data_IF_365223709257
#
_entry.id   IF_365223709257
#
_cell.length_a   1.000
_cell.length_b   1.000
_cell.length_c   1.000
_cell.angle_alpha   90.00
_cell.angle_beta   90.00
_cell.angle_gamma   90.00
#
_symmetry.space_group_name_H-M   'P 1'
#
loop_
_entity.id
_entity.type
_entity.pdbx_description
1 polymer ?
#
# COMPACT_ATOMS: atom_id res chain seq x y z
N UNK A 1 -16.58 -18.16 36.65
CA UNK A 1 -16.55 -17.17 35.71
C UNK A 1 -15.39 -16.69 35.40
N UNK A 2 -14.72 -16.83 34.33
CA UNK A 2 -13.50 -15.91 33.91
C UNK A 2 -14.02 -14.05 33.68
N UNK A 3 -13.40 -13.64 34.53
CA UNK A 3 -13.49 -11.84 34.71
C UNK A 3 -12.54 -11.68 33.41
N UNK A 4 -12.72 -10.90 32.18
CA UNK A 4 -12.22 -10.15 31.52
C UNK A 4 -11.76 -8.79 32.23
N UNK A 5 -10.72 -8.91 32.70
CA UNK A 5 -10.21 -8.17 33.62
C UNK A 5 -9.62 -6.45 32.52
N UNK A 6 -10.65 -5.19 32.84
CA UNK A 6 -9.72 -4.22 32.01
C UNK A 6 -8.51 -3.49 32.28
N UNK A 7 -7.29 -3.83 31.36
CA UNK A 7 -5.94 -3.02 31.48
C UNK A 7 -5.03 -3.17 32.73
N UNK A 8 -4.13 -3.86 32.57
CA UNK A 8 -3.06 -4.46 33.31
C UNK A 8 -1.86 -3.64 32.89
N UNK A 9 -1.52 -2.31 33.47
CA UNK A 9 -0.66 -1.39 33.13
C UNK A 9 0.89 -1.97 32.91
N UNK A 10 0.81 -2.89 33.52
CA UNK A 10 2.35 -4.00 32.74
C UNK A 10 2.39 -4.72 31.74
N UNK A 11 1.31 -4.84 30.95
CA UNK A 11 0.68 -5.09 29.70
C UNK A 11 0.34 -4.21 28.63
N UNK A 12 -0.25 -3.40 29.15
CA UNK A 12 -0.88 -1.88 28.16
C UNK A 12 0.21 -1.26 28.46
N UNK A 13 1.41 -0.80 27.01
CA UNK A 13 1.70 0.17 27.54
C UNK A 13 1.20 1.43 27.65
N UNK A 14 1.27 2.39 27.77
CA UNK A 14 0.57 3.79 27.60
C UNK A 14 0.27 4.34 26.57
N UNK A 15 1.13 4.07 25.46
CA UNK A 15 1.38 4.92 24.15
C UNK A 15 -0.58 3.97 23.36
N UNK A 16 -0.32 2.62 23.64
CA UNK A 16 -1.69 1.85 22.69
C UNK A 16 -3.04 3.07 22.36
N UNK A 17 -3.10 4.00 23.23
CA UNK A 17 -4.23 5.09 23.01
C UNK A 17 -3.74 5.93 22.08
N UNK A 18 -2.23 5.84 21.71
CA UNK A 18 -2.30 6.94 20.81
C UNK A 18 -1.97 6.42 18.80
N UNK A 19 -3.56 7.05 18.68
CA UNK A 19 -3.28 6.64 17.02
C UNK A 19 -2.37 6.97 16.39
N UNK A 20 -1.88 6.74 15.08
CA UNK A 20 -1.12 7.68 14.34
C UNK A 20 -1.51 9.33 14.13
N UNK A 21 -0.78 9.80 14.49
CA UNK A 21 -0.52 11.22 13.58
C UNK A 21 -0.47 11.96 12.79
N UNK A 22 -1.77 12.57 12.62
CA UNK A 22 -1.70 12.98 10.93
C UNK A 22 -0.89 13.04 9.88
N UNK A 23 0.60 13.44 10.38
CA UNK A 23 1.99 12.92 9.08
C UNK A 23 1.90 11.94 8.60
N UNK A 24 1.55 11.10 9.94
CA UNK A 24 2.00 9.29 9.41
C UNK A 24 0.58 8.70 8.48
N UNK A 25 -0.49 9.03 9.04
CA UNK A 25 -1.50 9.00 8.38
C UNK A 25 -1.53 9.90 6.66
N UNK A 26 -0.98 11.06 6.45
CA UNK A 26 -1.00 11.78 5.10
C UNK A 26 0.49 10.84 4.48
N UNK A 27 1.40 10.44 5.10
CA UNK A 27 2.18 9.33 4.47
C UNK A 27 1.78 8.65 3.76
N UNK A 28 0.63 7.71 4.53
CA UNK A 28 -0.08 6.86 3.99
C UNK A 28 -0.99 7.34 2.73
N UNK A 29 -1.63 8.03 2.76
CA UNK A 29 -2.33 8.83 1.79
C UNK A 29 -1.39 8.96 0.25
N UNK A 30 -0.35 9.48 0.65
CA UNK A 30 1.11 9.36 -0.89
C UNK A 30 0.77 8.30 -1.73
N UNK A 31 1.29 7.00 -0.35
CA UNK A 31 1.27 5.97 -0.98
C UNK A 31 0.26 4.85 -1.79
N UNK A 32 -0.88 5.36 -0.98
CA UNK A 32 -2.26 4.64 -1.82
C UNK A 32 -2.38 4.47 -2.94
N UNK A 33 -1.88 5.41 -4.45
CA UNK A 33 -1.66 5.17 -5.20
C UNK A 33 -0.71 3.67 -5.68
N UNK A 34 0.17 3.70 -5.26
CA UNK A 34 0.73 2.58 -5.44
C UNK A 34 0.09 1.24 -4.73
N UNK A 35 -0.62 1.26 -3.51
CA UNK A 35 -1.08 -0.14 -3.04
C UNK A 35 -1.98 0.04 -3.65
N UNK A 36 -3.54 0.56 -4.60
CA UNK A 36 -4.05 0.28 -5.11
C UNK A 36 -3.81 -0.66 -6.37
N UNK A 37 -2.97 -0.11 -7.29
CA UNK A 37 -1.94 -0.43 -7.95
C UNK A 37 -1.91 -2.44 -7.94
N UNK A 38 -0.94 -2.57 -6.66
CA UNK A 38 -0.53 -3.54 -6.89
C UNK A 38 -1.86 -4.80 -6.36
N UNK A 39 -2.42 -4.11 -5.81
CA UNK A 39 -4.20 -4.86 -5.46
C UNK A 39 -4.48 -4.91 -6.68
N UNK A 40 -4.29 -4.42 -7.53
CA UNK A 40 -4.95 -4.72 -9.58
C UNK A 40 -4.48 -5.59 -9.91
N UNK A 41 -2.93 -6.01 -9.87
CA UNK A 41 -2.09 -6.82 -10.17
C UNK A 41 -2.74 -8.07 -9.62
N UNK A 42 -2.38 -7.98 -7.88
CA UNK A 42 -3.37 -9.09 -7.46
C UNK A 42 -4.56 -10.10 -7.63
N UNK A 43 -5.13 -8.90 -7.93
CA UNK A 43 -6.79 -9.43 -8.45
C UNK A 43 -6.47 -10.25 -9.98
N UNK A 44 -5.47 -9.49 -10.93
CA UNK A 44 -5.67 -10.63 -12.29
C UNK A 44 -4.60 -11.61 -12.07
N UNK A 45 -3.40 -11.64 -10.82
CA UNK A 45 -2.98 -13.20 -10.81
C UNK A 45 -3.72 -14.06 -10.09
N UNK A 46 -4.76 -13.70 -8.91
CA UNK A 46 -5.68 -14.56 -8.80
C UNK A 46 -6.83 -15.22 -9.50
N UNK A 47 -7.18 -14.35 -10.41
CA UNK A 47 -7.82 -14.32 -11.57
C UNK A 47 -7.72 -16.05 -12.94
N UNK A 48 -6.03 -15.71 -12.44
CA UNK A 48 -5.46 -16.39 -13.53
C UNK A 48 -4.88 -17.74 -12.88
N UNK A 49 -5.12 -17.95 -11.65
CA UNK A 49 -4.48 -19.17 -10.39
C UNK A 49 -5.58 -20.68 -11.23
N UNK A 50 -7.09 -20.29 -11.36
CA UNK A 50 -8.23 -21.30 -11.54
C UNK A 50 -8.36 -21.58 -12.94
N UNK A 51 -7.58 -21.03 -14.21
CA UNK A 51 -7.89 -21.29 -14.79
C UNK A 51 -6.58 -21.02 -16.21
N UNK A 52 -6.70 -21.76 -17.30
CA UNK A 52 -5.82 -21.02 -18.46
C UNK A 52 -5.44 -20.10 -19.08
N UNK A 53 -4.51 -19.23 -18.91
CA UNK A 53 -4.86 -17.97 -19.50
C UNK A 53 -4.64 -17.39 -20.56
N UNK A 54 -5.86 -16.50 -20.99
CA UNK A 54 -6.10 -16.20 -22.62
C UNK A 54 -5.21 -14.84 -22.60
N UNK A 55 -5.29 -15.01 -24.44
CA UNK A 55 -3.98 -13.54 -24.99
C UNK A 55 -4.68 -11.99 -23.90
N UNK A 56 -6.02 -12.26 -23.85
CA UNK A 56 -6.57 -10.71 -23.07
C UNK A 56 -6.21 -10.49 -22.15
N UNK A 57 -5.68 -12.07 -20.86
CA UNK A 57 -5.27 -12.36 -20.03
C UNK A 57 -3.71 -11.92 -19.61
N UNK A 58 -2.77 -11.96 -20.59
CA UNK A 58 -1.66 -11.89 -20.88
C UNK A 58 -1.47 -9.89 -20.65
N UNK A 59 -2.79 -9.84 -21.76
CA UNK A 59 -2.14 -7.73 -22.11
C UNK A 59 -2.74 -7.49 -20.68
N UNK A 60 -4.03 -7.82 -19.85
CA UNK A 60 -4.17 -7.32 -18.68
C UNK A 60 -2.98 -7.13 -17.48
N UNK A 61 -2.26 -8.66 -17.69
CA UNK A 61 -1.34 -8.91 -16.90
C UNK A 61 -0.03 -7.81 -16.93
N UNK A 62 -0.01 -7.56 -18.09
CA UNK A 62 1.17 -6.34 -18.79
C UNK A 62 0.98 -5.13 -18.13
N UNK A 63 -0.74 -4.69 -18.43
CA UNK A 63 -1.08 -2.97 -18.07
C UNK A 63 -1.04 -3.12 -16.22
N UNK A 64 -1.33 -4.18 -15.33
CA UNK A 64 -1.02 -4.35 -14.01
C UNK A 64 0.24 -4.23 -13.54
N UNK A 65 1.15 -5.03 -13.84
CA UNK A 65 2.41 -4.94 -13.85
C UNK A 65 2.96 -3.15 -14.07
N UNK A 66 2.40 -2.45 -15.80
CA UNK A 66 2.81 -1.48 -15.89
C UNK A 66 2.37 -0.18 -14.94
N UNK A 67 1.22 -0.45 -15.06
CA UNK A 67 0.48 0.48 -13.65
C UNK A 67 1.56 0.46 -12.50
N UNK A 68 1.92 -0.55 -11.75
CA UNK A 68 2.95 -0.67 -10.22
C UNK A 68 3.94 0.46 -10.80
N UNK A 69 4.42 -0.14 -11.84
CA UNK A 69 5.85 0.64 -11.68
C UNK A 69 5.82 1.98 -12.42
N UNK A 70 4.33 2.38 -12.68
CA UNK A 70 4.34 3.79 -13.14
C UNK A 70 4.06 4.38 -11.77
N UNK A 71 3.42 4.08 -10.76
CA UNK A 71 2.85 4.46 -9.43
C UNK A 71 3.90 4.55 -8.66
N UNK A 72 5.26 3.48 -8.93
CA UNK A 72 6.23 3.61 -7.51
C UNK A 72 7.09 4.85 -8.39
N UNK A 73 7.96 4.74 -9.95
CA UNK A 73 8.59 5.40 -10.18
C UNK A 73 7.60 6.93 -9.46
N UNK A 74 6.47 7.86 -9.55
CA UNK A 74 5.69 8.95 -9.31
C UNK A 74 5.93 8.50 -7.68
N UNK A 75 5.75 8.02 -6.54
CA UNK A 75 5.83 7.72 -5.27
C UNK A 75 7.27 8.37 -5.46
N UNK A 76 8.10 7.59 -6.05
CA UNK A 76 10.35 8.10 -5.74
C UNK A 76 9.90 9.42 -6.00
N UNK A 77 9.73 9.94 -7.13
CA UNK A 77 9.64 11.25 -7.82
C UNK A 77 9.13 12.63 -6.76
N UNK A 78 7.95 12.29 -6.28
CA UNK A 78 6.94 13.11 -5.15
C UNK A 78 8.07 13.03 -4.09
N UNK A 79 9.00 12.15 -3.17
CA UNK A 79 9.69 12.06 -2.23
C UNK A 79 11.28 12.58 -2.52
N UNK A 80 11.63 12.61 -4.04
CA UNK A 80 13.25 13.18 -3.88
C UNK A 80 12.95 14.58 -3.64
N UNK A 81 14.35 14.83 -2.88
CA UNK A 81 14.12 16.28 -2.62
C UNK A 81 14.46 17.34 -4.10
N UNK A 82 13.61 18.43 -3.71
CA UNK A 82 13.38 19.28 -5.16
C UNK A 82 14.81 19.80 -5.48
N UNK A 83 16.01 19.24 -6.02
CA UNK A 83 17.06 19.78 -6.54
C UNK A 83 16.42 20.57 -7.54
N UNK A 84 16.92 21.62 -6.83
CA UNK A 84 16.66 23.09 -7.73
C UNK A 84 17.15 22.94 -8.46
N UNK A 85 16.64 22.98 -9.85
CA UNK A 85 17.54 23.49 -11.21
C UNK A 85 17.54 24.19 -11.49
N UNK A 86 19.21 24.52 -11.34
CA UNK A 86 19.64 25.71 -11.73
C UNK A 86 19.37 26.20 -13.58
N UNK A 87 18.60 26.49 -13.90
CA UNK A 87 18.89 27.42 -15.52
C UNK A 87 17.65 28.19 -15.79
#
# INVERSE_FOLDING_TARGET
>A
MEYIVAVQAGVTAADLDQGPTAAELDAIEVEMPLIYAEVELLDVRIALLDRAPSELDARRLRRARRKVLAARRNLLNRNAPQTGGAA
#
